data_IF_392299117372
#
_entry.id   IF_392299117372
#
_cell.length_a   1.000
_cell.length_b   1.000
_cell.length_c   1.000
_cell.angle_alpha   90.00
_cell.angle_beta   90.00
_cell.angle_gamma   90.00
#
_symmetry.space_group_name_H-M   'P 1'
#
loop_
_entity.id
_entity.type
_entity.pdbx_description
1 polymer ?
#
# COMPACT_ATOMS: atom_id res chain seq x y z
N UNK A 1 -4.46 -10.76 -18.71
CA UNK A 1 -5.22 -10.69 -17.31
C UNK A 1 -4.62 -10.45 -16.55
N UNK A 2 -3.80 -11.26 -16.22
CA UNK A 2 -3.23 -10.99 -14.96
C UNK A 2 -2.00 -10.41 -14.51
N UNK A 3 -0.86 -10.16 -15.75
CA UNK A 3 0.18 -9.40 -15.66
C UNK A 3 -0.79 -8.12 -16.10
N UNK A 4 -1.80 -7.71 -16.57
CA UNK A 4 -2.21 -6.21 -17.21
C UNK A 4 -2.81 -6.21 -15.83
N UNK A 5 -3.51 -6.73 -14.63
CA UNK A 5 -3.78 -6.42 -13.11
C UNK A 5 -2.45 -6.14 -12.35
N UNK A 6 -1.08 -6.49 -12.42
CA UNK A 6 0.12 -6.24 -11.96
C UNK A 6 0.48 -4.86 -12.61
N UNK A 7 0.22 -4.80 -13.92
CA UNK A 7 0.66 -3.21 -14.47
C UNK A 7 -0.37 -1.60 -13.82
N UNK A 8 -1.57 -2.11 -13.48
CA UNK A 8 -2.31 -1.65 -12.56
C UNK A 8 -2.01 -1.07 -11.51
N UNK A 9 -1.90 -2.75 -10.72
CA UNK A 9 -1.21 -2.14 -9.44
C UNK A 9 0.13 -1.45 -9.26
N UNK A 10 0.87 -1.55 -10.26
CA UNK A 10 1.99 -1.10 -10.23
C UNK A 10 2.13 0.85 -10.23
N UNK A 11 1.13 1.25 -11.24
CA UNK A 11 0.69 2.47 -11.39
C UNK A 11 0.13 3.14 -10.10
N UNK A 12 -1.13 1.96 -9.66
CA UNK A 12 -1.03 2.97 -8.41
C UNK A 12 -0.02 2.89 -7.12
N UNK A 13 0.90 1.81 -6.81
CA UNK A 13 1.75 1.99 -6.52
C UNK A 13 2.71 3.23 -5.96
N UNK A 14 3.28 3.25 -7.43
CA UNK A 14 4.00 4.52 -7.97
C UNK A 14 3.32 5.73 -7.77
N UNK A 15 1.86 5.93 -7.62
CA UNK A 15 0.63 7.20 -7.33
C UNK A 15 1.19 7.01 -5.88
N UNK A 16 0.87 6.35 -5.46
CA UNK A 16 0.49 5.77 -3.75
C UNK A 16 2.28 6.41 -3.12
N UNK A 17 3.34 5.57 -3.59
CA UNK A 17 4.70 6.10 -3.35
C UNK A 17 4.99 7.54 -3.52
N UNK A 18 4.70 8.34 -4.53
CA UNK A 18 4.71 9.83 -4.93
C UNK A 18 3.67 10.70 -3.86
N UNK A 19 2.88 10.60 -3.38
CA UNK A 19 2.00 11.35 -2.86
C UNK A 19 2.49 10.97 -1.08
N UNK A 20 3.14 9.65 -0.81
CA UNK A 20 3.52 9.50 0.44
C UNK A 20 4.10 10.67 1.25
N UNK A 21 4.56 11.06 2.77
CA UNK A 21 5.12 12.11 3.35
C UNK A 21 6.26 11.21 3.03
N UNK A 22 7.28 12.00 3.39
CA UNK A 22 8.38 11.71 3.71
C UNK A 22 8.55 12.72 4.96
N UNK A 23 8.73 12.35 6.36
CA UNK A 23 8.97 13.24 7.42
C UNK A 23 10.18 13.56 7.67
N UNK A 24 10.31 14.83 8.63
CA UNK A 24 11.35 15.18 8.43
C UNK A 24 12.25 14.25 9.76
N UNK A 25 14.01 14.44 9.76
CA UNK A 25 14.83 13.62 10.60
C UNK A 25 14.79 14.17 12.46
N UNK A 26 13.86 15.50 12.59
CA UNK A 26 14.11 15.99 13.75
C UNK A 26 12.30 15.36 14.15
N UNK A 27 11.55 14.31 13.79
CA UNK A 27 10.97 14.48 14.20
C UNK A 27 10.16 12.83 13.88
N UNK A 28 10.98 12.31 12.53
CA UNK A 28 10.86 10.75 12.27
C UNK A 28 11.96 10.18 12.21
N UNK A 29 12.48 9.31 13.15
CA UNK A 29 13.70 8.39 13.03
C UNK A 29 14.00 7.68 11.66
N UNK A 30 12.81 7.09 11.56
CA UNK A 30 13.16 6.96 10.08
C UNK A 30 12.57 7.72 8.45
N UNK A 31 12.97 9.14 8.20
CA UNK A 31 12.54 9.66 7.17
C UNK A 31 12.24 8.65 6.18
N UNK A 32 10.98 8.71 5.38
CA UNK A 32 11.05 8.47 4.13
C UNK A 32 10.52 6.57 4.13
N UNK A 33 10.69 5.81 5.22
CA UNK A 33 10.46 4.62 5.17
C UNK A 33 8.72 4.45 4.69
N UNK A 34 7.80 4.94 5.11
CA UNK A 34 6.58 4.64 4.75
C UNK A 34 7.03 5.08 2.91
N UNK A 35 7.21 5.89 2.50
CA UNK A 35 7.31 5.57 1.32
C UNK A 35 8.05 4.58 0.48
N UNK A 36 9.31 4.02 0.98
CA UNK A 36 9.56 3.03 1.13
C UNK A 36 9.05 1.35 0.80
N UNK A 37 7.90 1.63 1.47
CA UNK A 37 7.06 0.54 2.06
C UNK A 37 6.30 -0.05 1.19
N UNK A 38 6.25 0.96 0.20
CA UNK A 38 5.00 0.22 -0.45
C UNK A 38 5.61 -0.77 -1.50
N UNK A 39 4.52 -2.34 -1.66
CA UNK A 39 4.27 -3.03 -2.82
C UNK A 39 3.03 -3.81 -3.60
N UNK A 40 3.49 -4.31 -4.40
CA UNK A 40 2.16 -4.76 -5.08
C UNK A 40 2.50 -6.40 -5.43
N UNK A 41 1.50 -6.90 -5.37
CA UNK A 41 1.62 -8.71 -6.07
C UNK A 41 0.60 -8.72 -6.63
N UNK A 42 0.52 -10.13 -7.11
CA UNK A 42 -1.04 -10.49 -8.08
C UNK A 42 -1.16 -12.20 -8.04
N UNK A 43 -1.96 -12.62 -8.07
CA UNK A 43 -2.66 -13.85 -8.43
C UNK A 43 -3.21 -14.21 -9.46
N UNK A 44 -3.34 -15.33 -10.54
CA UNK A 44 -4.27 -15.64 -11.21
C UNK A 44 -5.79 -15.73 -10.63
N UNK A 45 -6.00 -16.50 -9.76
CA UNK A 45 -6.95 -16.62 -8.95
C UNK A 45 -7.05 -16.29 -7.59
N UNK A 46 -7.56 -14.97 -7.48
CA UNK A 46 -8.16 -14.09 -6.09
C UNK A 46 -9.59 -13.84 -6.29
N UNK A 47 -9.91 -12.61 -5.25
CA UNK A 47 -11.09 -12.53 -5.11
C UNK A 47 -11.66 -13.35 -3.83
N UNK A 48 -13.27 -12.99 -3.79
CA UNK A 48 -13.57 -14.30 -2.75
C UNK A 48 -14.14 -15.51 -3.02
N UNK A 49 -14.07 -15.91 -4.30
CA UNK A 49 -14.42 -17.10 -4.88
C UNK A 49 -13.30 -17.41 -5.59
N UNK A 50 -12.18 -16.97 -6.06
CA UNK A 50 -10.56 -17.36 -6.35
C UNK A 50 -11.09 -17.68 -7.69
N UNK A 51 -11.71 -16.66 -8.38
CA UNK A 51 -12.62 -16.47 -10.09
C UNK A 51 -11.47 -15.89 -10.51
N UNK A 52 -11.29 -14.88 -10.25
CA UNK A 52 -10.54 -13.96 -11.17
C UNK A 52 -9.36 -13.25 -10.86
N UNK A 53 -8.27 -12.97 -11.76
CA UNK A 53 -7.06 -12.05 -11.55
C UNK A 53 -6.80 -10.52 -10.84
N UNK A 54 -6.41 -11.18 -9.66
CA UNK A 54 -6.36 -10.10 -8.81
C UNK A 54 -4.59 -9.68 -8.47
N UNK A 55 -4.82 -8.33 -8.65
CA UNK A 55 -3.86 -7.63 -7.71
C UNK A 55 -4.02 -6.84 -6.70
N UNK A 56 -2.93 -6.73 -5.26
CA UNK A 56 -3.24 -6.07 -4.18
C UNK A 56 -1.80 -5.08 -4.00
N UNK A 57 -2.13 -4.30 -4.15
CA UNK A 57 -1.01 -2.54 -3.08
C UNK A 57 -1.21 -2.72 -1.79
N UNK A 58 -0.10 -2.66 -1.11
CA UNK A 58 -0.01 -2.90 0.57
C UNK A 58 1.14 -1.80 0.98
N UNK A 59 1.18 -1.47 1.80
CA UNK A 59 2.21 -1.01 2.62
C UNK A 59 2.77 -1.76 4.06
N UNK A 60 4.22 -2.26 3.99
CA UNK A 60 4.83 -2.69 4.68
C UNK A 60 5.35 -2.11 5.90
N UNK A 61 4.98 -0.94 6.14
CA UNK A 61 5.57 -0.16 7.33
C UNK A 61 4.54 -0.19 9.14
N UNK A 62 5.59 -0.60 9.85
CA UNK A 62 4.81 -0.87 11.08
C UNK A 62 3.22 -0.40 11.48
N UNK A 63 3.75 1.23 10.91
CA UNK A 63 2.34 2.48 11.30
C UNK A 63 1.20 2.44 10.16
N UNK A 64 1.42 1.67 9.11
CA UNK A 64 0.42 1.73 7.78
C UNK A 64 -0.62 1.42 8.74
N UNK A 65 -1.19 0.48 9.45
CA UNK A 65 -2.16 -0.09 10.29
C UNK A 65 -2.67 1.76 10.72
N UNK A 66 -2.45 1.98 11.31
CA UNK A 66 -2.84 3.66 11.62
C UNK A 66 -3.50 4.09 10.39
N UNK A 67 -3.37 4.12 9.24
CA UNK A 67 -3.35 5.05 8.07
C UNK A 67 -4.64 3.96 7.54
N UNK A 68 -4.96 2.99 7.47
CA UNK A 68 -5.85 1.83 7.34
C UNK A 68 -7.31 1.83 8.53
N UNK A 69 -6.92 1.49 9.59
CA UNK A 69 -7.83 1.07 10.72
C UNK A 69 -7.97 2.67 11.88
N UNK A 70 -7.12 3.66 11.54
CA UNK A 70 -7.14 4.44 12.34
C UNK A 70 -5.97 4.28 13.75
N UNK A 71 -5.91 5.41 14.46
CA UNK A 71 -5.64 5.05 16.23
C UNK A 71 -6.00 4.80 17.33
N UNK A 72 -7.31 4.49 16.90
CA UNK A 72 -8.30 4.34 17.98
C UNK A 72 -9.04 5.08 18.28
N UNK A 73 -8.56 6.50 17.87
CA UNK A 73 -8.87 7.83 18.74
C UNK A 73 -9.75 8.76 17.57
N UNK A 74 -9.56 8.46 16.59
CA UNK A 74 -10.28 8.98 15.48
C UNK A 74 -10.48 7.52 14.40
N UNK A 75 -11.86 7.05 13.91
CA UNK A 75 -12.55 6.46 13.04
C UNK A 75 -12.00 6.76 11.77
N UNK A 76 -11.27 5.54 11.10
CA UNK A 76 -11.36 5.18 9.98
C UNK A 76 -12.28 5.48 9.04
N UNK A 77 -11.90 5.60 8.11
CA UNK A 77 -13.21 6.26 7.11
C UNK A 77 -13.25 3.99 6.18
#
# INVERSE_FOLDING_TARGET
VEVEMLRRADVIKDAAATISPVGTAAWDPHPGLYKASWHSTRTRRGGRRKDRAVATVWNSAPYARWVEYGTERVHAH
#
